data_IF_280957697264
#
_entry.id   IF_280957697264
#
_cell.length_a   1.000
_cell.length_b   1.000
_cell.length_c   1.000
_cell.angle_alpha   90.00
_cell.angle_beta   90.00
_cell.angle_gamma   90.00
#
_symmetry.space_group_name_H-M   'P 1'
#
loop_
_entity.id
_entity.type
_entity.pdbx_description
1 polymer ?
#
# COMPACT_ATOMS: atom_id res chain seq x y z
N UNK A 1 37.09 -11.40 -59.78
CA UNK A 1 37.37 -10.84 -59.01
C UNK A 1 36.70 -9.53 -58.58
N UNK A 2 36.46 -8.05 -59.30
CA UNK A 2 35.40 -7.38 -59.09
C UNK A 2 34.62 -6.98 -59.14
N UNK A 3 33.13 -8.90 -59.72
CA UNK A 3 32.28 -8.99 -58.59
C UNK A 3 31.95 -9.16 -57.17
N UNK A 4 32.93 -9.70 -56.68
CA UNK A 4 33.22 -10.43 -55.21
C UNK A 4 33.38 -9.12 -54.70
N UNK A 5 34.65 -7.92 -55.34
CA UNK A 5 34.67 -6.85 -54.33
C UNK A 5 33.10 -6.01 -54.56
N UNK A 6 32.11 -5.68 -54.91
CA UNK A 6 30.96 -5.66 -54.81
C UNK A 6 30.32 -5.98 -54.14
N UNK A 7 29.58 -7.50 -53.90
CA UNK A 7 29.09 -7.97 -52.71
C UNK A 7 29.48 -7.57 -51.73
N UNK A 8 31.06 -7.75 -51.32
CA UNK A 8 31.62 -7.47 -50.26
C UNK A 8 31.03 -5.95 -49.86
N UNK A 9 31.24 -5.16 -51.02
CA UNK A 9 30.62 -3.60 -50.32
C UNK A 9 29.09 -3.56 -50.15
N UNK A 10 28.21 -4.35 -50.59
CA UNK A 10 27.11 -4.48 -50.59
C UNK A 10 26.94 -4.78 -49.43
N UNK A 11 27.62 -6.25 -48.64
CA UNK A 11 27.15 -6.40 -47.51
C UNK A 11 28.24 -5.75 -46.31
N UNK A 12 29.11 -5.22 -46.06
CA UNK A 12 28.95 -3.91 -45.60
C UNK A 12 28.51 -2.80 -45.13
N UNK A 13 27.44 -2.03 -46.32
CA UNK A 13 27.05 -1.52 -46.55
C UNK A 13 25.36 -1.72 -45.89
N UNK A 14 24.77 -3.51 -45.89
CA UNK A 14 23.74 -3.57 -45.06
C UNK A 14 24.06 -3.91 -44.04
N UNK A 15 25.14 -3.76 -42.96
CA UNK A 15 25.47 -4.59 -41.89
C UNK A 15 25.27 -3.32 -41.04
N UNK A 16 25.61 -1.92 -42.04
CA UNK A 16 25.09 -0.48 -41.05
C UNK A 16 23.85 -0.72 -40.70
N UNK A 17 23.24 -0.98 -41.58
CA UNK A 17 21.21 -0.73 -41.26
C UNK A 17 21.22 -1.82 -40.17
N UNK A 18 21.97 -2.75 -39.89
CA UNK A 18 21.17 -3.54 -38.32
C UNK A 18 21.75 -2.88 -37.41
N UNK A 19 21.95 -1.76 -37.01
CA UNK A 19 22.53 -0.67 -35.90
C UNK A 19 20.99 -0.55 -35.66
N UNK A 20 20.20 -1.06 -35.12
CA UNK A 20 18.85 -1.11 -33.79
C UNK A 20 19.26 -0.11 -32.62
N UNK A 21 19.26 1.30 -32.78
CA UNK A 21 19.00 1.86 -31.54
C UNK A 21 18.45 0.64 -30.25
N UNK A 22 18.45 0.54 -29.07
CA UNK A 22 17.98 0.33 -27.93
C UNK A 22 16.50 0.58 -28.34
N UNK A 23 15.47 0.07 -28.25
CA UNK A 23 13.97 0.63 -28.31
C UNK A 23 13.53 0.43 -26.70
N UNK A 24 14.45 0.02 -25.77
CA UNK A 24 13.99 -0.09 -23.89
C UNK A 24 13.36 1.17 -23.66
N UNK A 25 12.75 2.19 -24.26
CA UNK A 25 12.18 3.26 -24.02
C UNK A 25 11.48 3.21 -22.23
N UNK A 26 11.67 3.63 -21.32
CA UNK A 26 11.07 3.60 -20.30
C UNK A 26 10.21 4.80 -20.35
N UNK A 27 8.57 4.29 -19.25
CA UNK A 27 7.84 5.57 -19.58
C UNK A 27 8.20 7.15 -19.34
N UNK A 28 8.41 7.98 -20.09
CA UNK A 28 8.90 9.09 -19.66
C UNK A 28 7.92 10.29 -19.02
N UNK A 29 6.78 10.06 -18.14
CA UNK A 29 5.68 9.94 -17.29
C UNK A 29 5.85 9.26 -16.01
N UNK A 30 6.20 8.02 -16.24
CA UNK A 30 5.78 7.14 -15.16
C UNK A 30 7.23 6.47 -14.84
N UNK A 31 6.93 6.51 -13.28
CA UNK A 31 8.22 5.60 -12.76
C UNK A 31 8.58 4.33 -13.54
N UNK A 32 9.36 3.84 -14.36
CA UNK A 32 9.80 2.21 -14.32
C UNK A 32 10.11 1.68 -12.90
N UNK A 33 9.33 0.46 -13.35
CA UNK A 33 9.15 -0.29 -11.87
C UNK A 33 10.62 -0.85 -11.72
N UNK A 34 11.70 -1.12 -12.99
CA UNK A 34 12.53 -2.20 -12.78
C UNK A 34 14.11 -0.60 -12.28
N UNK A 35 13.73 0.45 -12.22
CA UNK A 35 14.87 1.31 -11.93
C UNK A 35 14.14 1.85 -10.44
N UNK A 36 13.12 2.03 -9.73
CA UNK A 36 12.53 2.91 -8.87
C UNK A 36 13.03 2.75 -7.69
N UNK A 37 13.48 1.68 -7.16
CA UNK A 37 14.18 1.48 -5.63
C UNK A 37 15.28 1.79 -5.94
N UNK A 38 15.99 1.61 -6.63
CA UNK A 38 17.71 2.69 -6.70
C UNK A 38 17.94 3.79 -5.69
N UNK A 39 17.32 4.70 -5.93
CA UNK A 39 17.12 6.12 -5.62
C UNK A 39 16.18 5.68 -4.34
N UNK A 40 16.91 6.04 -3.26
CA UNK A 40 16.40 6.24 -1.29
C UNK A 40 15.29 7.06 -1.38
N UNK A 41 15.70 8.39 -2.12
CA UNK A 41 14.30 9.15 -2.50
C UNK A 41 12.91 8.53 -2.93
N UNK A 42 13.03 7.27 -3.76
CA UNK A 42 11.97 6.98 -4.23
C UNK A 42 11.18 6.02 -3.45
N UNK A 43 12.08 5.14 -2.72
CA UNK A 43 11.53 4.43 -1.30
C UNK A 43 11.08 5.78 -0.55
N UNK A 44 11.53 6.45 -0.13
CA UNK A 44 10.56 7.02 0.59
C UNK A 44 9.49 8.08 0.47
N UNK A 45 9.46 8.40 -1.28
CA UNK A 45 8.04 8.56 -1.60
C UNK A 45 6.78 7.98 -1.76
N UNK A 46 7.54 6.63 -2.01
CA UNK A 46 6.42 5.24 -1.87
C UNK A 46 5.82 4.91 -0.02
N UNK A 47 7.06 5.17 0.56
CA UNK A 47 6.90 5.25 1.98
C UNK A 47 5.59 6.18 2.82
N UNK A 48 6.03 7.49 1.97
CA UNK A 48 5.02 8.43 2.33
C UNK A 48 3.77 8.10 1.95
N UNK A 49 3.29 7.20 0.62
CA UNK A 49 2.11 6.96 0.04
C UNK A 49 1.43 6.06 0.85
N UNK A 50 2.40 5.22 1.48
CA UNK A 50 1.94 4.19 2.65
C UNK A 50 1.39 4.64 3.84
N UNK A 51 1.87 5.67 4.14
CA UNK A 51 0.82 6.68 5.59
C UNK A 51 0.17 7.55 4.74
N UNK A 52 0.02 7.89 3.99
CA UNK A 52 -1.06 9.02 3.27
C UNK A 52 -2.26 7.70 3.37
N UNK A 53 -2.06 6.26 2.55
CA UNK A 53 -3.27 6.08 2.33
C UNK A 53 -4.24 6.80 0.96
N UNK A 54 -5.83 6.70 1.77
CA UNK A 54 -7.02 7.65 1.02
C UNK A 54 -7.27 8.41 1.89
N UNK A 55 -6.04 8.87 2.38
CA UNK A 55 -6.87 10.15 3.36
C UNK A 55 -6.82 11.27 2.35
N UNK A 56 -8.26 12.26 2.62
CA UNK A 56 -8.39 13.31 1.68
C UNK A 56 -7.64 14.63 2.31
N UNK A 57 -7.19 15.53 1.49
CA UNK A 57 -6.51 17.30 1.92
C UNK A 57 -8.09 17.74 1.95
N UNK A 58 -9.48 17.23 2.08
CA UNK A 58 -10.63 18.20 2.14
C UNK A 58 -11.51 17.62 2.80
N UNK A 59 -13.09 18.24 2.73
CA UNK A 59 -14.09 17.92 3.37
C UNK A 59 -14.34 16.18 3.07
N UNK A 60 -14.13 15.21 3.82
CA UNK A 60 -14.75 13.79 3.88
C UNK A 60 -16.36 13.91 3.79
N UNK A 61 -17.22 12.97 3.53
CA UNK A 61 -18.32 12.66 3.50
C UNK A 61 -18.45 11.21 4.08
N UNK A 62 -17.67 10.70 3.30
CA UNK A 62 -17.65 9.16 3.67
C UNK A 62 -16.16 8.80 4.39
N UNK A 63 -16.07 7.51 4.87
CA UNK A 63 -14.74 7.20 5.52
C UNK A 63 -14.10 7.06 3.94
N UNK A 64 -13.10 7.47 4.31
CA UNK A 64 -11.79 7.40 3.42
C UNK A 64 -10.53 6.70 3.90
N UNK A 65 -10.19 6.50 5.34
CA UNK A 65 -9.19 5.93 5.87
C UNK A 65 -9.59 5.74 7.13
N UNK A 66 -9.15 4.38 8.24
CA UNK A 66 -9.38 4.50 9.34
C UNK A 66 -8.46 5.39 10.07
N UNK A 67 -7.42 5.77 10.09
CA UNK A 67 -6.79 6.96 10.26
C UNK A 67 -7.58 8.76 9.82
N UNK A 68 -8.59 8.49 8.85
CA UNK A 68 -8.89 9.96 8.37
C UNK A 68 -9.49 10.91 9.60
N UNK A 69 -9.49 11.82 9.86
CA UNK A 69 -10.52 12.70 10.53
C UNK A 69 -12.06 12.36 10.56
N UNK A 70 -12.38 11.85 9.56
CA UNK A 70 -14.12 11.30 9.52
C UNK A 70 -14.20 9.75 9.89
N UNK A 71 -12.58 8.47 9.76
CA UNK A 71 -12.70 7.80 9.72
C UNK A 71 -12.36 7.40 11.44
N UNK A 72 -11.87 8.64 12.00
CA UNK A 72 -12.06 8.30 13.84
C UNK A 72 -13.02 8.67 13.92
N UNK A 73 -13.91 10.21 13.70
CA UNK A 73 -15.18 10.34 14.22
C UNK A 73 -16.49 9.59 14.21
N UNK A 74 -15.97 8.61 13.34
CA UNK A 74 -17.44 8.11 13.05
C UNK A 74 -17.38 6.47 13.63
N UNK A 75 -16.00 6.40 14.29
CA UNK A 75 -15.84 5.31 15.52
C UNK A 75 -16.44 5.34 16.37
N UNK A 76 -16.91 6.97 17.19
CA UNK A 76 -17.41 7.76 18.04
C UNK A 76 -18.81 7.45 17.93
N UNK A 77 -19.43 6.99 16.68
CA UNK A 77 -21.30 6.74 16.41
C UNK A 77 -21.66 5.33 16.79
N UNK A 78 -20.28 4.66 17.12
CA UNK A 78 -20.36 3.20 17.64
C UNK A 78 -20.73 2.88 18.93
N UNK A 79 -20.54 4.00 19.77
CA UNK A 79 -20.48 4.25 21.22
C UNK A 79 -21.31 5.30 21.59
N UNK A 80 -21.64 5.58 22.98
CA UNK A 80 -22.83 6.95 23.49
C UNK A 80 -22.44 7.98 23.43
N UNK A 81 -21.08 8.26 22.81
CA UNK A 81 -20.59 9.37 22.69
C UNK A 81 -21.29 10.00 21.14
N UNK A 82 -21.82 9.48 20.63
CA UNK A 82 -22.09 10.21 19.13
C UNK A 82 -23.39 10.21 18.31
N UNK A 83 -24.25 10.45 17.89
CA UNK A 83 -26.05 10.03 17.51
C UNK A 83 -26.16 10.70 15.74
N UNK A 84 -26.19 10.27 14.74
CA UNK A 84 -26.45 10.63 13.81
C UNK A 84 -28.19 11.58 13.65
N UNK A 85 -28.42 12.53 13.66
CA UNK A 85 -29.04 13.58 13.34
C UNK A 85 -29.78 13.33 12.13
N UNK A 86 -29.31 13.13 11.00
CA UNK A 86 -29.55 13.02 9.53
C UNK A 86 -30.92 12.19 9.21
N UNK A 87 -31.14 11.66 10.25
CA UNK A 87 -32.58 10.61 10.07
C UNK A 87 -32.59 9.49 9.85
N UNK A 88 -33.46 8.43 10.19
CA UNK A 88 -33.84 7.04 9.83
C UNK A 88 -33.18 6.38 8.80
N UNK A 89 -33.31 6.81 7.80
CA UNK A 89 -32.48 6.57 6.39
C UNK A 89 -31.02 6.63 6.21
N UNK A 90 -30.41 7.35 6.99
CA UNK A 90 -28.85 7.47 6.74
C UNK A 90 -28.53 6.47 7.19
N UNK A 91 -27.31 5.56 6.09
CA UNK A 91 -26.43 4.73 6.82
C UNK A 91 -25.98 4.93 7.76
N UNK A 92 -25.65 5.96 8.68
CA UNK A 92 -24.98 6.29 9.31
C UNK A 92 -25.67 6.12 10.28
N UNK A 93 -26.67 6.37 10.44
CA UNK A 93 -28.12 6.84 11.82
C UNK A 93 -28.15 4.61 12.12
N UNK A 94 -28.17 4.12 10.90
CA UNK A 94 -28.57 2.50 10.68
C UNK A 94 -27.53 1.74 11.55
N UNK A 95 -25.63 2.24 12.12
CA UNK A 95 -24.77 1.96 12.60
C UNK A 95 -25.24 1.64 13.95
N UNK A 96 -25.17 3.04 14.59
CA UNK A 96 -26.07 3.76 15.66
C UNK A 96 -27.01 2.96 16.78
N UNK A 97 -28.20 2.83 15.60
CA UNK A 97 -29.72 2.37 16.11
C UNK A 97 -29.61 0.97 15.69
N UNK A 98 -28.61 0.32 15.71
CA UNK A 98 -28.85 -1.68 15.55
C UNK A 98 -29.52 -1.95 14.85
N UNK A 99 -29.72 -0.84 13.56
CA UNK A 99 -30.45 -1.60 11.90
C UNK A 99 -29.08 -2.01 11.07
N UNK A 100 -28.13 -2.19 11.36
CA UNK A 100 -26.81 -2.67 10.24
C UNK A 100 -27.31 -3.60 9.47
N UNK A 101 -26.77 -2.90 8.45
CA UNK A 101 -26.73 -4.23 6.71
C UNK A 101 -26.12 -4.53 6.24
N UNK A 102 -25.84 -5.71 5.16
CA UNK A 102 -24.80 -5.65 5.05
C UNK A 102 -24.27 -4.76 3.66
N UNK A 103 -25.23 -4.06 3.39
CA UNK A 103 -24.93 -2.88 2.12
C UNK A 103 -24.74 -1.55 2.39
N UNK A 104 -23.95 -1.06 4.06
CA UNK A 104 -23.70 -0.16 4.57
C UNK A 104 -22.72 0.45 3.92
N UNK A 105 -22.60 1.72 3.75
CA UNK A 105 -21.71 2.32 2.41
C UNK A 105 -20.32 2.86 3.53
N UNK A 106 -20.97 3.40 4.73
CA UNK A 106 -19.37 3.07 5.61
C UNK A 106 -18.57 2.40 5.90
N UNK A 107 -19.17 1.10 6.23
CA UNK A 107 -18.48 0.07 6.82
C UNK A 107 -17.81 -0.61 5.70
N UNK A 108 -18.28 -0.89 4.03
CA UNK A 108 -17.55 -0.77 3.46
C UNK A 108 -16.91 -0.01 2.80
N UNK A 109 -16.39 1.27 2.82
CA UNK A 109 -15.49 2.35 3.11
C UNK A 109 -14.01 1.68 4.27
N UNK A 110 -14.84 1.36 5.06
CA UNK A 110 -13.64 0.74 6.54
C UNK A 110 -12.70 0.02 5.87
N UNK A 111 -13.42 -1.49 5.03
CA UNK A 111 -12.97 -2.41 4.66
C UNK A 111 -11.88 -1.69 3.74
N UNK A 112 -12.76 -1.34 2.61
CA UNK A 112 -12.11 -1.09 1.31
C UNK A 112 -10.68 -0.28 1.23
N UNK A 113 -10.77 0.44 2.46
CA UNK A 113 -9.77 1.58 2.55
C UNK A 113 -8.45 0.62 3.13
N UNK A 114 -8.69 0.03 4.04
CA UNK A 114 -7.99 -1.29 4.97
C UNK A 114 -7.21 -1.83 4.18
N UNK A 115 -7.93 -2.94 2.89
CA UNK A 115 -7.20 -3.30 2.02
C UNK A 115 -6.87 -2.97 0.73
N UNK A 116 -6.72 -1.78 0.80
CA UNK A 116 -6.17 -0.54 -0.63
C UNK A 116 -4.63 -0.79 0.20
N UNK A 117 -4.80 -0.27 1.35
CA UNK A 117 -3.58 0.24 1.90
C UNK A 117 -2.36 -0.87 1.99
N UNK A 118 -3.37 -2.01 2.93
CA UNK A 118 -2.26 -3.46 2.63
C UNK A 118 -1.71 -3.67 1.36
N UNK A 119 -2.97 -3.58 0.20
CA UNK A 119 -2.21 -3.98 -0.91
C UNK A 119 -1.45 -2.80 -1.69
N UNK A 120 -0.89 -1.81 -1.50
CA UNK A 120 0.28 -0.75 -1.13
C UNK A 120 1.25 -0.96 -0.29
N UNK A 121 1.28 -1.38 0.93
CA UNK A 121 2.12 -2.13 2.17
C UNK A 121 3.08 -3.54 1.36
N UNK A 122 2.02 -4.42 0.63
CA UNK A 122 2.70 -5.60 -0.23
C UNK A 122 3.43 -5.40 -1.52
N UNK A 123 2.72 -4.31 -2.17
CA UNK A 123 3.60 -4.20 -3.43
C UNK A 123 5.06 -3.15 -2.69
N UNK A 124 5.08 -2.29 -1.82
CA UNK A 124 6.34 -1.38 -1.23
C UNK A 124 7.11 -2.76 -0.99
N UNK A 125 6.86 -3.69 -0.09
CA UNK A 125 7.67 -4.65 0.57
C UNK A 125 8.41 -5.57 -0.56
N UNK A 126 7.27 -5.69 -1.78
CA UNK A 126 8.34 -6.61 -2.55
C UNK A 126 8.97 -6.09 -3.54
N UNK A 127 8.66 -4.90 -3.75
CA UNK A 127 9.46 -3.82 -4.83
C UNK A 127 10.74 -3.35 -4.04
N UNK A 128 11.08 -3.14 -2.74
CA UNK A 128 11.70 -2.51 -2.08
C UNK A 128 13.05 -4.02 -1.88
N UNK A 129 12.38 -4.77 -1.90
CA UNK A 129 13.46 -6.20 -1.73
C UNK A 129 14.95 -6.02 -2.56
N UNK A 130 14.67 -5.12 -4.00
CA UNK A 130 15.68 -5.43 -4.66
C UNK A 130 16.42 -4.00 -4.73
N UNK A 131 16.00 -3.13 -3.46
CA UNK A 131 17.01 -2.17 -3.72
C UNK A 131 18.34 -2.13 -2.66
N UNK A 132 19.17 -1.14 -2.83
CA UNK A 132 20.65 -1.38 -2.56
C UNK A 132 20.22 -1.70 -0.63
N UNK A 133 20.78 -2.64 -0.33
CA UNK A 133 20.97 -2.70 1.31
C UNK A 133 21.86 -1.30 2.14
N UNK A 134 20.91 -0.95 3.27
CA UNK A 134 20.82 0.70 4.09
C UNK A 134 20.10 0.08 5.42
N UNK A 135 20.46 1.09 6.06
CA UNK A 135 19.92 0.98 7.21
C UNK A 135 18.35 2.08 6.74
N UNK A 136 18.08 2.76 5.67
CA UNK A 136 17.17 3.70 5.30
C UNK A 136 15.83 2.05 4.85
N UNK A 137 16.66 1.50 3.76
CA UNK A 137 16.17 0.25 3.42
C UNK A 137 15.37 -0.45 4.59
N UNK A 138 16.09 -0.82 5.87
CA UNK A 138 15.71 -1.56 6.92
C UNK A 138 14.54 -0.78 7.45
N UNK A 139 14.90 0.31 7.91
CA UNK A 139 13.56 1.37 9.12
C UNK A 139 12.01 1.26 7.38
N UNK A 140 12.67 1.09 6.57
CA UNK A 140 11.75 1.93 5.39
C UNK A 140 10.80 0.36 5.38
N UNK A 141 11.52 -0.42 5.53
CA UNK A 141 10.36 -2.35 5.38
C UNK A 141 10.04 -2.32 6.68
N UNK A 142 10.37 -2.22 8.25
CA UNK A 142 10.17 -1.78 9.23
C UNK A 142 8.45 -1.04 9.60
N UNK A 143 8.49 -0.06 9.08
CA UNK A 143 7.57 1.10 8.80
C UNK A 143 6.67 0.19 7.65
N UNK A 144 6.75 -0.04 6.53
CA UNK A 144 5.84 -0.56 6.27
C UNK A 144 4.71 -2.12 6.89
N UNK A 145 5.46 -2.37 7.09
CA UNK A 145 5.06 -3.73 7.80
C UNK A 145 4.27 -3.21 9.24
N UNK A 146 4.51 -2.55 10.00
CA UNK A 146 4.07 -2.03 11.48
C UNK A 146 2.64 -1.50 10.34
N UNK A 147 2.71 -0.43 9.50
CA UNK A 147 1.19 -0.51 8.79
C UNK A 147 0.40 -1.25 8.34
N UNK A 148 0.91 -1.85 7.80
CA UNK A 148 0.56 -3.08 7.14
C UNK A 148 -0.82 -4.05 8.30
N UNK A 149 0.17 -4.13 9.67
CA UNK A 149 -0.02 -4.66 10.66
C UNK A 149 -1.25 -3.98 11.49
N UNK A 150 -1.12 -2.87 11.48
CA UNK A 150 -2.12 -1.92 11.74
C UNK A 150 -3.73 -1.97 11.02
N UNK A 151 -3.52 -2.00 9.69
CA UNK A 151 -4.41 -2.08 9.23
C UNK A 151 -5.22 -3.40 9.06
N UNK A 152 -4.25 -4.46 9.51
CA UNK A 152 -4.60 -5.83 9.83
C UNK A 152 -5.54 -5.91 11.06
N UNK A 153 -4.74 -5.15 11.99
CA UNK A 153 -5.56 -4.78 13.58
C UNK A 153 -7.45 -4.34 13.61
N UNK A 154 -7.17 -3.43 13.01
CA UNK A 154 -8.24 -3.00 12.77
C UNK A 154 -9.72 -3.73 12.10
N UNK A 155 -8.73 -4.17 11.03
CA UNK A 155 -9.94 -4.96 10.32
C UNK A 155 -10.26 -6.45 11.35
N UNK A 156 -9.24 -7.13 11.99
CA UNK A 156 -9.65 -8.23 12.93
C UNK A 156 -10.78 -7.48 14.14
N UNK A 157 -10.28 -6.09 14.67
CA UNK A 157 -11.08 -5.90 15.93
C UNK A 157 -12.60 -5.67 15.57
N UNK A 158 -12.70 -5.44 14.10
CA UNK A 158 -14.23 -5.04 13.89
C UNK A 158 -15.18 -5.71 13.00
N UNK A 159 -14.08 -6.62 12.04
CA UNK A 159 -14.62 -7.47 11.30
C UNK A 159 -14.41 -9.18 11.82
N UNK A 160 -13.38 -9.69 12.95
CA UNK A 160 -13.21 -10.47 13.22
C UNK A 160 -12.55 -11.07 12.39
N UNK A 161 -12.61 -12.28 11.49
CA UNK A 161 -11.98 -12.94 10.93
C UNK A 161 -12.11 -12.86 9.07
N UNK A 162 -11.16 -11.98 8.69
CA UNK A 162 -11.21 -12.02 7.61
C UNK A 162 -9.96 -12.26 6.62
N UNK A 163 -9.72 -12.19 5.07
CA UNK A 163 -8.68 -13.01 4.75
C UNK A 163 -7.34 -11.99 4.65
N UNK A 164 -6.57 -12.84 5.45
CA UNK A 164 -4.72 -12.34 5.60
C UNK A 164 -4.02 -12.38 4.16
N UNK A 165 -3.59 -11.79 3.89
CA UNK A 165 -2.70 -11.15 2.38
C UNK A 165 -1.74 -10.35 2.71
N UNK A 166 -0.25 -11.47 2.78
CA UNK A 166 1.04 -10.81 3.45
C UNK A 166 1.80 -10.43 1.88
N UNK A 167 1.46 -10.37 0.89
CA UNK A 167 1.85 -10.72 -0.61
C UNK A 167 1.17 -9.31 -2.13
N UNK A 168 1.84 -9.81 -2.70
CA UNK A 168 0.94 -9.40 -3.88
C UNK A 168 0.21 -9.87 -4.73
N UNK A 169 -0.94 -10.19 -4.75
CA UNK A 169 -1.94 -11.22 -5.38
C UNK A 169 -1.97 -10.86 -6.83
N UNK A 170 -2.47 -11.65 -7.79
CA UNK A 170 -2.91 -11.81 -9.06
C UNK A 170 -4.62 -11.46 -8.94
N UNK A 171 -5.22 -11.16 -9.90
CA UNK A 171 -6.78 -11.22 -9.80
C UNK A 171 -7.49 -12.32 -9.73
N UNK A 172 -6.72 -13.51 -9.91
CA UNK A 172 -7.08 -15.43 -10.35
C UNK A 172 -6.87 -15.55 -8.37
N UNK A 173 -6.36 -14.98 -8.03
CA UNK A 173 -5.42 -15.35 -6.35
C UNK A 173 -5.73 -14.71 -5.69
N UNK A 174 -6.56 -13.65 -6.15
CA UNK A 174 -7.57 -12.65 -5.20
C UNK A 174 -8.76 -13.52 -5.05
N UNK A 175 -9.31 -13.78 -5.91
CA UNK A 175 -10.68 -14.89 -5.85
C UNK A 175 -10.53 -15.60 -5.10
N UNK A 176 -9.69 -16.46 -4.65
CA UNK A 176 -9.38 -17.47 -3.66
C UNK A 176 -9.04 -17.71 -2.52
N UNK A 177 -8.69 -16.33 -1.82
CA UNK A 177 -8.46 -16.11 -0.53
C UNK A 177 -9.17 -16.60 0.28
N UNK A 178 -9.16 -17.41 1.60
CA UNK A 178 -9.84 -17.41 2.47
C UNK A 178 -9.91 -16.57 3.66
N UNK A 179 -11.17 -16.57 4.85
CA UNK A 179 -10.77 -16.25 5.58
C UNK A 179 -9.24 -17.03 6.53
N UNK A 180 -8.85 -15.70 7.82
CA UNK A 180 -7.87 -17.06 8.52
C UNK A 180 -8.96 -15.74 9.95
N UNK A 181 -8.69 -16.47 11.04
CA UNK A 181 -9.20 -16.48 12.42
C UNK A 181 -9.35 -15.26 13.05
N UNK A 182 -10.03 -14.39 13.89
CA UNK A 182 -9.24 -13.24 14.34
C UNK A 182 -7.86 -12.94 15.46
N UNK A 183 -8.21 -14.67 15.50
CA UNK A 183 -7.36 -15.14 16.99
C UNK A 183 -5.82 -14.99 16.42
N UNK A 184 -5.56 -15.67 14.83
CA UNK A 184 -4.56 -16.06 14.17
C UNK A 184 -4.11 -14.40 13.68
N UNK A 185 -4.81 -13.55 13.17
CA UNK A 185 -4.34 -12.24 12.93
C UNK A 185 -4.14 -11.35 13.74
N UNK A 186 -4.85 -11.57 14.87
CA UNK A 186 -4.06 -10.69 16.10
C UNK A 186 -2.38 -11.17 16.54
N UNK A 187 -2.56 -12.13 16.80
CA UNK A 187 -1.20 -12.77 17.05
C UNK A 187 -0.31 -12.71 15.80
N UNK A 188 -0.45 -12.74 14.44
CA UNK A 188 0.35 -12.44 13.51
C UNK A 188 1.04 -10.63 13.35
N UNK A 189 -0.34 -10.03 13.86
CA UNK A 189 -0.25 -8.80 14.09
C UNK A 189 1.05 -8.61 15.26
N UNK A 190 0.68 -8.73 16.16
CA UNK A 190 1.04 -9.16 17.70
C UNK A 190 2.86 -8.94 17.26
N UNK A 191 3.29 -10.70 16.23
CA UNK A 191 4.63 -10.58 15.85
C UNK A 191 5.34 -9.23 14.87
N UNK A 192 4.46 -8.81 13.86
CA UNK A 192 4.83 -8.25 13.37
C UNK A 192 4.96 -6.64 13.94
N UNK A 193 4.92 -5.93 14.60
CA UNK A 193 4.81 -5.26 15.52
C UNK A 193 6.01 -5.20 15.86
N UNK A 194 6.15 -6.37 17.08
CA UNK A 194 7.49 -6.53 18.05
C UNK A 194 8.91 -6.86 16.67
N UNK A 195 8.60 -7.29 15.65
CA UNK A 195 9.95 -7.15 15.24
C UNK A 195 10.27 -5.77 13.96
N UNK A 196 9.24 -5.28 13.86
CA UNK A 196 9.42 -3.88 12.97
C UNK A 196 9.63 -3.00 14.32
N UNK A 197 9.64 -3.20 15.61
CA UNK A 197 10.36 -2.48 16.56
C UNK A 197 11.32 -2.48 17.17
N UNK A 198 12.17 -3.47 16.29
CA UNK A 198 13.38 -3.93 15.99
C UNK A 198 14.37 -3.16 15.60
N UNK A 199 13.68 -2.69 14.56
CA UNK A 199 14.36 -1.74 13.11
C UNK A 199 13.68 -0.34 13.48
N UNK A 200 12.99 -0.02 14.04
CA UNK A 200 12.61 1.36 14.02
C UNK A 200 13.21 2.39 15.41
N UNK A 201 13.50 3.60 14.91
CA UNK A 201 14.34 4.41 15.75
C UNK A 201 13.74 4.60 17.22
N UNK A 202 13.75 4.55 18.51
CA UNK A 202 13.62 5.36 19.56
C UNK A 202 13.17 6.52 19.45
N UNK A 203 12.13 7.04 20.09
CA UNK A 203 11.57 8.46 19.76
C UNK A 203 12.60 9.47 20.00
N UNK A 204 13.61 9.04 21.09
CA UNK A 204 14.35 9.99 21.65
C UNK A 204 15.52 10.22 20.74
N UNK A 205 15.96 9.06 19.77
CA UNK A 205 16.93 9.07 18.97
C UNK A 205 16.56 10.12 17.27
N UNK A 206 15.31 10.08 17.22
CA UNK A 206 14.60 10.65 15.76
C UNK A 206 15.25 12.26 16.18
N UNK A 207 15.98 12.71 14.87
CA UNK A 207 16.67 13.79 14.74
C UNK A 207 15.43 14.87 14.23
N UNK A 208 15.64 16.37 15.02
CA UNK A 208 14.55 17.46 15.06
C UNK A 208 14.18 17.41 13.19
N UNK A 209 15.27 17.29 12.49
CA UNK A 209 14.95 16.87 10.73
C UNK A 209 14.31 16.28 10.41
N UNK A 210 14.07 15.10 10.96
CA UNK A 210 13.14 14.12 10.83
C UNK A 210 11.93 13.96 11.41
N UNK A 211 11.46 15.36 11.96
CA UNK A 211 10.12 15.17 13.03
C UNK A 211 9.07 15.14 11.47
N UNK A 212 7.77 14.13 11.92
CA UNK A 212 6.69 14.40 10.92
C UNK A 212 7.29 13.61 9.41
N UNK A 213 8.57 12.91 9.29
CA UNK A 213 8.94 12.31 8.59
C UNK A 213 7.99 10.60 8.32
#
# INVERSE_FOLDING_TARGET
>A
MKRLKYIAYTALCASLFLSSCDLERYPLTDLSEENFWDAEKNGSLALTSLYRGNITNGLEYSVSDFWSYHGLLFTEHLTDNGFDRRGENNPFFKISSGQLQNDNSFISGYWSSAYKRIGMCNRFLAGIESATESESKTRMIAEARFLRATQYHYLASYFKDVPLVTTVLTGEESNNVTKETQANILNWCATEFKEAANDLPRFSEIKSSETGR
#
